data_IF_546843334660
#
_entry.id   IF_546843334660
#
_cell.length_a   1.000
_cell.length_b   1.000
_cell.length_c   1.000
_cell.angle_alpha   90.00
_cell.angle_beta   90.00
_cell.angle_gamma   90.00
#
_symmetry.space_group_name_H-M   'P 1'
#
loop_
_entity.id
_entity.type
_entity.pdbx_description
1 polymer ?
#
# COMPACT_ATOMS: atom_id res chain seq x y z
N UNK A 1 -32.02 -2.02 31.25
CA UNK A 1 -30.35 -3.15 31.43
C UNK A 1 -30.25 -4.23 30.21
N UNK A 2 -31.21 -4.55 29.83
CA UNK A 2 -31.39 -5.86 29.22
C UNK A 2 -31.76 -5.69 27.71
N UNK A 3 -31.93 -4.27 27.17
CA UNK A 3 -31.65 -4.26 26.07
C UNK A 3 -30.40 -3.72 25.67
N UNK A 4 -29.62 -2.98 26.50
CA UNK A 4 -27.87 -2.86 26.33
C UNK A 4 -27.26 -3.95 26.29
N UNK A 5 -27.21 -4.95 26.58
CA UNK A 5 -26.77 -6.34 26.45
C UNK A 5 -26.91 -6.97 25.62
N UNK A 6 -28.50 -7.25 24.93
CA UNK A 6 -28.69 -7.62 23.52
C UNK A 6 -28.18 -6.79 22.49
N UNK A 7 -28.22 -5.60 23.02
CA UNK A 7 -27.36 -4.97 21.27
C UNK A 7 -25.59 -5.01 21.22
N UNK A 8 -25.46 -5.08 22.57
CA UNK A 8 -23.65 -5.44 22.48
C UNK A 8 -23.65 -6.84 22.12
N UNK A 9 -24.52 -7.79 22.45
CA UNK A 9 -24.72 -9.32 21.92
C UNK A 9 -24.57 -9.66 20.27
N UNK A 10 -25.55 -8.37 19.44
CA UNK A 10 -25.25 -8.72 18.26
C UNK A 10 -24.61 -7.38 17.84
N UNK A 11 -23.63 -6.76 18.40
CA UNK A 11 -22.77 -6.34 17.15
C UNK A 11 -21.67 -7.13 17.13
N UNK A 12 -20.89 -6.86 15.53
CA UNK A 12 -20.03 -7.24 15.03
C UNK A 12 -18.50 -7.16 15.92
N UNK A 13 -17.71 -8.27 16.14
CA UNK A 13 -16.70 -8.34 16.98
C UNK A 13 -15.74 -7.04 16.71
N UNK A 14 -15.29 -6.52 15.73
CA UNK A 14 -15.05 -5.33 15.35
C UNK A 14 -15.65 -4.21 16.11
N UNK A 15 -17.17 -3.91 15.69
CA UNK A 15 -17.57 -2.66 16.43
C UNK A 15 -17.32 -2.71 18.19
N UNK A 16 -17.48 -3.75 18.30
CA UNK A 16 -17.05 -3.86 19.52
C UNK A 16 -15.61 -3.71 20.63
N UNK A 17 -14.66 -3.70 19.66
CA UNK A 17 -13.45 -3.64 19.78
C UNK A 17 -13.54 -1.86 19.58
N UNK A 18 -13.73 -1.49 18.64
CA UNK A 18 -13.77 -0.05 18.21
C UNK A 18 -14.58 0.66 19.30
N UNK A 19 -15.82 0.38 20.23
CA UNK A 19 -16.06 0.86 21.48
C UNK A 19 -15.56 0.64 22.64
N UNK A 20 -14.43 0.07 23.08
CA UNK A 20 -13.60 -0.42 23.54
C UNK A 20 -12.27 0.49 23.54
N UNK A 21 -11.68 0.31 22.26
CA UNK A 21 -11.05 1.58 22.25
C UNK A 21 -11.03 3.03 22.37
N UNK A 22 -12.04 3.35 21.76
CA UNK A 22 -12.60 4.61 21.47
C UNK A 22 -12.48 5.66 22.69
N UNK A 23 -12.62 4.99 24.04
CA UNK A 23 -12.57 6.28 25.05
C UNK A 23 -10.80 6.19 25.34
N UNK A 24 -9.93 5.14 24.96
CA UNK A 24 -8.39 5.76 25.02
C UNK A 24 -7.89 6.22 23.72
N UNK A 25 -8.70 6.47 22.59
CA UNK A 25 -8.48 7.22 21.38
C UNK A 25 -8.69 8.68 21.96
N UNK A 26 -9.94 8.65 22.47
CA UNK A 26 -10.20 10.06 22.82
C UNK A 26 -9.38 10.59 23.71
N UNK A 27 -8.96 9.74 25.22
CA UNK A 27 -8.44 10.12 26.13
C UNK A 27 -6.77 10.51 25.68
N UNK A 28 -6.57 9.41 24.64
CA UNK A 28 -4.75 10.11 23.85
C UNK A 28 -4.82 11.74 23.57
N UNK A 29 -6.07 11.96 22.60
CA UNK A 29 -6.21 12.66 21.72
C UNK A 29 -6.65 13.84 22.53
N UNK A 30 -6.90 13.78 24.26
CA UNK A 30 -7.19 14.72 25.04
C UNK A 30 -6.30 15.62 25.92
N UNK A 31 -5.22 14.88 26.03
CA UNK A 31 -4.00 14.73 27.20
C UNK A 31 -3.20 15.28 26.32
N UNK A 32 -2.95 15.52 25.03
CA UNK A 32 -2.04 15.07 23.87
C UNK A 32 -1.95 16.99 23.70
N UNK A 33 -0.64 17.93 23.87
CA UNK A 33 -0.98 19.27 24.06
C UNK A 33 -0.42 19.57 22.75
N UNK A 34 -0.16 18.68 21.67
CA UNK A 34 0.75 18.95 20.57
C UNK A 34 0.48 17.63 19.39
N UNK A 35 -0.49 16.67 19.79
CA UNK A 35 -0.92 15.56 18.62
C UNK A 35 -1.94 16.66 17.72
N UNK A 36 -2.40 17.35 17.25
CA UNK A 36 -2.32 18.47 15.76
C UNK A 36 -1.73 18.01 15.65
N UNK A 37 -0.39 19.25 15.56
CA UNK A 37 1.08 19.30 15.08
C UNK A 37 1.63 17.85 14.66
N UNK A 38 1.84 16.52 15.93
CA UNK A 38 2.41 15.59 15.46
C UNK A 38 1.60 14.47 14.62
N UNK A 39 0.08 15.11 14.62
CA UNK A 39 -0.89 14.15 14.04
C UNK A 39 -0.46 14.49 12.39
N UNK A 40 -0.30 15.89 12.22
CA UNK A 40 -0.61 16.43 10.55
C UNK A 40 1.03 15.77 9.93
N UNK A 41 2.43 15.91 10.64
CA UNK A 41 3.68 15.27 10.48
C UNK A 41 3.93 13.91 9.92
N UNK A 42 2.52 12.79 10.92
CA UNK A 42 2.41 11.62 10.87
C UNK A 42 1.51 10.90 9.60
N UNK A 43 0.32 11.91 9.69
CA UNK A 43 -0.51 11.66 8.47
C UNK A 43 0.12 12.33 7.29
N UNK A 44 1.09 12.91 7.34
CA UNK A 44 1.79 13.55 6.01
C UNK A 44 0.51 14.64 5.49
N UNK A 45 -0.14 15.68 6.23
CA UNK A 45 -0.89 16.69 5.84
C UNK A 45 -0.09 17.94 5.53
N UNK A 46 -0.16 17.97 4.08
CA UNK A 46 0.26 19.39 3.72
C UNK A 46 -0.62 20.65 3.44
N UNK A 47 -0.14 21.75 3.30
CA UNK A 47 -0.68 23.07 3.42
C UNK A 47 -1.67 23.05 2.68
N UNK A 48 -3.16 23.44 3.29
CA UNK A 48 -4.42 23.69 2.65
C UNK A 48 -4.77 22.38 2.22
N UNK A 49 -5.05 21.18 3.32
CA UNK A 49 -5.29 20.03 2.61
C UNK A 49 -7.07 19.48 2.64
N UNK A 50 -7.83 21.11 2.87
CA UNK A 50 -9.04 20.69 2.65
C UNK A 50 -9.48 21.22 1.23
N UNK A 51 -8.47 21.96 0.86
CA UNK A 51 -8.66 22.35 -0.97
C UNK A 51 -8.07 21.07 -1.49
N UNK A 52 -7.00 19.77 -0.83
CA UNK A 52 -6.26 18.79 -1.67
C UNK A 52 -7.66 18.17 -1.25
N UNK A 53 -7.92 17.72 -0.32
CA UNK A 53 -8.93 16.80 -0.32
C UNK A 53 -10.16 16.97 -1.57
N UNK A 54 -10.67 18.37 -1.34
CA UNK A 54 -11.99 18.82 -2.66
C UNK A 54 -11.62 18.26 -3.43
N UNK A 55 -10.24 18.90 -4.47
CA UNK A 55 -10.24 18.39 -5.60
C UNK A 55 -10.09 17.09 -6.03
N UNK A 56 -9.35 16.39 -4.46
CA UNK A 56 -9.73 14.88 -5.12
C UNK A 56 -10.93 13.95 -5.15
N UNK A 57 -11.85 14.55 -4.11
CA UNK A 57 -13.52 14.15 -4.65
C UNK A 57 -14.20 14.69 -5.88
N UNK A 58 -13.40 15.92 -6.48
CA UNK A 58 -13.97 16.19 -7.80
C UNK A 58 -14.07 15.39 -9.24
N UNK A 59 -12.03 15.09 -8.62
CA UNK A 59 -11.81 14.30 -10.10
C UNK A 59 -12.01 12.82 -9.91
N UNK A 60 -11.84 11.95 -8.29
CA UNK A 60 -12.51 10.78 -8.30
C UNK A 60 -14.07 10.82 -8.69
N UNK A 61 -14.96 11.58 -8.75
CA UNK A 61 -16.58 12.51 -8.81
C UNK A 61 -16.70 12.19 -10.37
N UNK A 62 -15.79 13.30 -11.18
CA UNK A 62 -15.80 12.73 -12.86
C UNK A 62 -15.67 11.95 -13.20
N UNK A 63 -14.42 10.81 -12.74
CA UNK A 63 -13.88 9.82 -13.17
C UNK A 63 -15.48 8.52 -12.83
N UNK A 64 -15.90 8.66 -11.62
CA UNK A 64 -16.92 7.50 -11.56
C UNK A 64 -18.43 8.19 -12.59
N UNK A 65 -18.29 9.34 -12.90
CA UNK A 65 -19.68 9.76 -13.67
C UNK A 65 -18.88 8.81 -15.10
N UNK A 66 -17.77 9.17 -15.65
CA UNK A 66 -17.51 8.76 -17.01
C UNK A 66 -17.68 7.36 -16.90
N UNK A 67 -16.95 6.26 -16.13
CA UNK A 67 -16.96 5.44 -15.78
C UNK A 67 -18.49 4.59 -15.42
N UNK A 68 -19.49 5.34 -15.24
CA UNK A 68 -21.15 5.12 -15.38
C UNK A 68 -21.54 5.12 -16.72
N UNK A 69 -20.78 6.00 -17.18
CA UNK A 69 -21.92 6.64 -18.39
C UNK A 69 -21.41 5.31 -19.43
N UNK A 70 -19.66 5.27 -19.59
CA UNK A 70 -19.30 4.21 -20.52
C UNK A 70 -19.96 2.69 -20.08
N UNK A 71 -20.39 2.18 -19.28
CA UNK A 71 -21.10 0.97 -18.75
C UNK A 71 -22.39 1.28 -19.23
N UNK A 72 -22.60 2.44 -19.00
CA UNK A 72 -24.25 2.63 -19.90
C UNK A 72 -24.33 2.15 -21.66
N UNK A 73 -23.45 2.76 -22.31
CA UNK A 73 -22.95 2.22 -23.22
C UNK A 73 -22.95 0.80 -23.72
N UNK A 74 -22.45 0.34 -22.90
CA UNK A 74 -22.13 -1.26 -23.11
C UNK A 74 -23.60 -2.21 -22.77
N UNK A 75 -24.06 -1.48 -21.50
CA UNK A 75 -25.04 -2.31 -21.35
C UNK A 75 -26.24 -1.99 -22.81
N UNK A 76 -26.22 -0.76 -22.98
CA UNK A 76 -27.00 -0.60 -24.26
C UNK A 76 -26.65 -1.55 -25.78
N UNK A 77 -25.56 -2.42 -25.37
CA UNK A 77 -25.26 -3.33 -26.76
C UNK A 77 -25.55 -4.39 -25.87
N UNK A 78 -25.90 -4.74 -24.46
CA UNK A 78 -26.02 -6.18 -24.67
C UNK A 78 -27.18 -6.66 -25.38
N UNK A 79 -27.43 -7.74 -25.80
CA UNK A 79 -28.16 -8.81 -26.92
C UNK A 79 -29.39 -9.23 -26.02
N UNK A 80 -29.65 -9.03 -24.88
CA UNK A 80 -30.51 -9.37 -24.19
C UNK A 80 -31.74 -8.03 -23.95
N UNK A 81 -31.31 -7.00 -24.07
CA UNK A 81 -32.08 -5.67 -24.07
C UNK A 81 -32.93 -5.57 -25.35
N UNK A 82 -34.40 -5.18 -24.64
CA UNK A 82 -35.03 -4.46 -25.55
C UNK A 82 -34.96 -3.23 -26.29
N UNK A 83 -35.41 -3.14 -27.61
CA UNK A 83 -35.40 -1.83 -28.06
C UNK A 83 -35.71 0.03 -27.14
N UNK A 84 -36.80 -0.48 -26.48
CA UNK A 84 -37.32 0.52 -25.77
C UNK A 84 -36.23 1.14 -24.68
N UNK A 85 -35.37 0.04 -24.01
CA UNK A 85 -34.17 0.40 -22.60
C UNK A 85 -33.54 0.92 -23.34
N UNK A 86 -32.80 0.36 -24.53
CA UNK A 86 -31.67 0.71 -25.15
C UNK A 86 -31.52 2.53 -25.08
N UNK A 87 -32.50 3.03 -25.63
CA UNK A 87 -32.83 4.47 -25.80
C UNK A 87 -32.49 4.74 -24.44
N UNK A 88 -33.20 4.28 -23.23
CA UNK A 88 -33.28 4.91 -21.65
C UNK A 88 -31.45 5.10 -21.51
N UNK A 89 -31.22 3.60 -21.64
CA UNK A 89 -29.41 3.45 -21.41
C UNK A 89 -28.48 4.68 -22.15
N UNK A 90 -28.87 4.78 -23.34
CA UNK A 90 -28.33 5.73 -24.07
C UNK A 90 -28.11 7.26 -23.30
N UNK A 91 -29.09 7.94 -23.18
CA UNK A 91 -30.12 8.82 -22.27
C UNK A 91 -29.17 9.07 -21.33
N UNK A 92 -29.11 8.18 -20.13
CA UNK A 92 -28.31 7.83 -18.96
C UNK A 92 -26.87 8.24 -19.26
N UNK A 93 -26.05 7.61 -20.53
CA UNK A 93 -24.76 7.87 -20.96
C UNK A 93 -24.40 9.15 -21.48
N UNK A 94 -25.93 9.60 -22.13
CA UNK A 94 -25.23 11.04 -22.56
C UNK A 94 -25.20 12.21 -21.56
N UNK A 95 -26.25 12.10 -20.03
CA UNK A 95 -26.05 12.84 -18.92
C UNK A 95 -25.21 12.48 -18.08
N UNK A 96 -24.51 11.33 -18.33
CA UNK A 96 -22.66 11.10 -17.76
C UNK A 96 -22.17 11.79 -18.51
N UNK A 97 -21.74 11.83 -19.38
CA UNK A 97 -20.53 12.32 -20.44
C UNK A 97 -20.80 13.79 -20.81
N UNK A 98 -22.09 14.43 -20.62
CA UNK A 98 -22.52 16.08 -20.43
C UNK A 98 -21.86 16.33 -19.31
N UNK A 99 -22.35 15.74 -17.86
CA UNK A 99 -21.67 16.21 -16.37
C UNK A 99 -19.97 16.18 -16.26
N UNK A 100 -19.74 14.95 -16.70
CA UNK A 100 -18.10 15.12 -16.58
C UNK A 100 -17.41 16.07 -17.30
N UNK A 101 -17.86 16.10 -18.50
CA UNK A 101 -17.47 17.06 -19.96
C UNK A 101 -17.51 18.68 -19.65
N UNK A 102 -18.25 19.20 -18.54
CA UNK A 102 -18.54 20.12 -17.62
C UNK A 102 -18.02 20.51 -16.45
N UNK A 103 -17.54 19.24 -15.90
CA UNK A 103 -16.82 19.18 -14.54
C UNK A 103 -15.46 19.49 -15.14
N UNK A 104 -14.91 18.63 -16.30
CA UNK A 104 -13.47 18.81 -16.63
C UNK A 104 -13.11 20.11 -17.39
N UNK A 105 -14.26 20.76 -18.16
CA UNK A 105 -14.11 22.43 -18.51
C UNK A 105 -13.90 22.89 -17.25
N UNK A 106 -14.79 22.67 -16.27
CA UNK A 106 -14.54 24.08 -15.05
C UNK A 106 -13.18 23.75 -14.56
N UNK A 107 -12.97 22.69 -14.33
CA UNK A 107 -10.99 22.20 -13.73
C UNK A 107 -9.98 22.63 -14.97
N UNK A 108 -10.64 22.53 -15.95
CA UNK A 108 -9.24 23.31 -16.92
C UNK A 108 -9.00 24.75 -16.88
N UNK A 109 -10.14 25.61 -16.01
CA UNK A 109 -10.31 26.71 -16.44
C UNK A 109 -9.55 27.51 -14.37
N UNK A 110 -9.67 26.01 -13.71
CA UNK A 110 -9.94 26.97 -12.12
C UNK A 110 -8.11 26.61 -11.77
N UNK A 111 -7.76 28.08 -11.21
CA UNK A 111 -6.44 27.90 -10.58
C UNK A 111 -6.74 27.13 -8.82
N UNK A 112 -7.53 27.07 -8.66
CA UNK A 112 -7.40 26.50 -7.36
C UNK A 112 -7.32 24.67 -6.54
N UNK A 113 -7.58 24.47 -8.29
CA UNK A 113 -6.97 23.12 -8.42
C UNK A 113 -4.74 23.06 -8.39
N UNK A 114 -3.94 23.97 -9.03
CA UNK A 114 -3.12 24.01 -9.26
C UNK A 114 -2.22 23.48 -7.79
N UNK A 115 -2.86 23.59 -6.55
CA UNK A 115 -2.06 22.86 -5.44
C UNK A 115 -2.15 21.94 -5.14
N UNK A 116 -3.01 20.81 -5.99
CA UNK A 116 -3.39 19.74 -5.77
C UNK A 116 -2.52 19.03 -7.18
N UNK A 117 -2.35 19.83 -7.99
CA UNK A 117 -1.67 19.31 -9.70
C UNK A 117 -0.21 18.97 -8.83
N UNK A 118 0.59 19.99 -8.33
CA UNK A 118 1.52 20.44 -7.55
C UNK A 118 2.22 19.02 -6.77
N UNK A 119 0.93 18.74 -5.43
CA UNK A 119 1.24 17.79 -4.42
C UNK A 119 1.55 16.79 -5.20
N UNK A 120 0.65 15.98 -6.30
CA UNK A 120 0.98 15.01 -7.11
C UNK A 120 2.12 14.48 -7.30
N UNK A 121 2.34 15.34 -8.16
CA UNK A 121 3.55 15.50 -9.11
C UNK A 121 5.39 15.53 -8.10
N UNK A 122 5.03 16.06 -6.66
CA UNK A 122 6.26 16.22 -5.54
C UNK A 122 6.03 14.95 -5.11
N UNK A 123 4.95 13.90 -5.28
CA UNK A 123 5.11 13.05 -4.30
C UNK A 123 5.20 11.92 -5.32
N UNK A 124 4.89 11.64 -6.53
CA UNK A 124 4.90 10.86 -7.26
C UNK A 124 6.57 10.36 -7.94
N UNK A 125 7.81 10.78 -7.61
CA UNK A 125 8.84 10.80 -7.71
C UNK A 125 9.92 10.51 -6.67
N UNK A 126 11.22 10.00 -6.38
CA UNK A 126 12.24 10.37 -5.54
C UNK A 126 13.24 11.61 -6.01
N UNK A 127 13.19 12.35 -4.89
CA UNK A 127 14.03 13.01 -5.10
C UNK A 127 15.40 13.34 -6.09
N UNK A 128 16.10 11.90 -5.83
CA UNK A 128 17.23 11.44 -5.93
C UNK A 128 17.16 11.07 -7.74
N UNK A 129 15.87 10.87 -8.03
CA UNK A 129 15.18 10.51 -9.88
C UNK A 129 15.01 11.28 -10.66
N UNK A 130 15.16 12.43 -10.08
CA UNK A 130 14.80 13.66 -11.09
C UNK A 130 14.99 15.21 -10.64
N UNK A 131 15.33 15.72 -11.84
CA UNK A 131 16.38 17.18 -11.55
C UNK A 131 15.57 18.17 -11.25
N UNK A 132 13.75 18.23 -11.59
CA UNK A 132 13.02 19.25 -11.48
C UNK A 132 12.14 19.12 -9.73
N UNK A 133 12.77 18.21 -9.49
CA UNK A 133 12.32 18.78 -7.77
C UNK A 133 13.51 19.20 -6.85
N UNK A 134 13.34 20.34 -6.05
CA UNK A 134 14.30 20.96 -5.46
C UNK A 134 13.91 21.29 -3.81
N UNK A 135 14.84 21.01 -3.17
CA UNK A 135 14.81 21.34 -1.53
C UNK A 135 14.51 22.82 -1.59
N UNK A 136 13.74 23.57 -1.13
CA UNK A 136 12.79 24.74 -0.40
C UNK A 136 12.60 24.54 0.90
N UNK A 137 13.28 25.33 1.97
CA UNK A 137 13.04 25.09 3.50
C UNK A 137 12.36 23.78 4.13
N UNK A 138 13.75 22.86 3.90
CA UNK A 138 12.84 21.34 4.18
C UNK A 138 12.00 20.46 3.65
N UNK A 139 11.64 21.36 2.63
CA UNK A 139 10.13 21.14 1.58
C UNK A 139 10.69 20.71 0.42
N UNK A 140 9.86 19.29 -0.24
CA UNK A 140 10.00 19.37 -1.49
C UNK A 140 9.05 20.53 -2.39
N UNK A 141 9.62 20.81 -3.55
CA UNK A 141 9.03 21.99 -4.00
C UNK A 141 9.25 21.61 -5.80
N UNK A 142 8.79 21.72 -6.92
CA UNK A 142 8.77 21.66 -8.35
C UNK A 142 9.97 23.09 -8.19
N UNK A 143 10.69 23.27 -9.75
CA UNK A 143 11.33 24.27 -10.06
C UNK A 143 10.45 24.87 -10.63
N UNK A 144 10.68 26.36 -10.69
CA UNK A 144 9.46 27.27 -11.05
C UNK A 144 9.43 26.83 -13.25
N UNK A 145 10.42 26.62 -13.41
CA UNK A 145 10.15 26.14 -15.07
C UNK A 145 8.90 24.95 -15.53
N UNK A 146 9.94 24.03 -14.54
CA UNK A 146 8.86 22.71 -14.41
C UNK A 146 7.51 22.67 -14.41
N UNK A 147 6.84 23.85 -12.94
CA UNK A 147 5.62 24.04 -12.42
C UNK A 147 4.60 24.37 -13.47
N UNK A 148 5.17 25.36 -14.19
CA UNK A 148 4.34 26.11 -14.89
C UNK A 148 4.28 25.28 -16.54
N UNK A 149 5.06 24.48 -16.40
CA UNK A 149 4.79 23.51 -17.84
C UNK A 149 4.15 22.41 -17.54
N UNK A 150 3.90 21.56 -16.01
CA UNK A 150 3.20 20.97 -16.15
C UNK A 150 1.81 21.51 -16.04
N UNK A 151 1.56 22.67 -14.88
CA UNK A 151 -0.02 23.26 -15.08
C UNK A 151 -0.59 23.51 -16.35
N UNK A 152 -0.21 24.01 -17.24
CA UNK A 152 0.14 24.35 -18.71
C UNK A 152 -0.79 23.20 -19.63
N UNK A 153 0.50 22.16 -19.21
CA UNK A 153 0.36 20.31 -19.20
C UNK A 153 -1.21 20.10 -19.49
N UNK A 154 -1.38 19.82 -17.96
CA UNK A 154 -2.57 19.29 -16.93
C UNK A 154 -3.92 20.51 -17.87
N UNK A 155 -3.83 21.53 -17.82
CA UNK A 155 -5.03 22.59 -17.81
C UNK A 155 -5.40 22.10 -19.42
N UNK A 156 -4.37 21.98 -19.91
CA UNK A 156 -4.59 21.75 -21.53
C UNK A 156 -5.25 19.95 -21.45
N UNK A 157 -4.73 19.10 -20.96
CA UNK A 157 -5.04 18.00 -20.66
C UNK A 157 -6.87 17.83 -20.82
N UNK A 158 -6.60 18.46 -19.75
CA UNK A 158 -8.51 18.74 -19.06
C UNK A 158 -9.35 19.05 -20.02
N UNK A 159 -8.92 20.04 -20.83
CA UNK A 159 -9.56 20.77 -21.78
C UNK A 159 -9.91 19.86 -22.83
N UNK A 160 -8.69 19.49 -23.27
CA UNK A 160 -8.99 18.16 -24.34
C UNK A 160 -10.04 16.92 -24.31
N UNK A 161 -10.04 16.58 -22.62
CA UNK A 161 -10.32 15.59 -22.34
C UNK A 161 -11.97 15.90 -22.17
N UNK A 162 -12.40 17.07 -21.63
CA UNK A 162 -13.91 17.90 -22.04
C UNK A 162 -14.06 17.90 -23.22
N UNK A 163 -13.84 17.72 -24.50
CA UNK A 163 -13.94 17.86 -25.49
C UNK A 163 -14.35 16.30 -26.25
N UNK A 164 -13.37 15.34 -25.87
CA UNK A 164 -13.35 14.06 -25.87
C UNK A 164 -14.77 13.53 -24.91
N UNK A 165 -15.23 14.06 -24.05
CA UNK A 165 -15.93 13.65 -23.11
C UNK A 165 -17.77 14.12 -23.87
N UNK A 166 -17.75 15.19 -24.15
CA UNK A 166 -18.77 15.80 -25.29
C UNK A 166 -18.64 15.45 -26.67
N UNK A 167 -17.84 14.94 -27.37
CA UNK A 167 -17.99 14.18 -28.54
C UNK A 167 -18.63 12.37 -28.35
N UNK A 168 -18.24 12.00 -27.05
CA UNK A 168 -18.61 10.60 -26.14
C UNK A 168 -20.35 11.16 -26.12
N UNK A 169 -20.43 12.36 -25.48
CA UNK A 169 -21.97 12.59 -25.35
C UNK A 169 -22.82 12.27 -26.68
N UNK A 170 -22.26 12.85 -27.51
CA UNK A 170 -22.97 13.22 -28.67
C UNK A 170 -23.29 11.82 -29.62
N UNK A 171 -22.16 10.99 -29.84
CA UNK A 171 -22.09 10.16 -30.17
C UNK A 171 -23.06 8.60 -29.23
N UNK A 172 -23.36 8.95 -28.07
CA UNK A 172 -24.14 8.36 -27.32
C UNK A 172 -25.68 8.35 -28.03
N UNK A 173 -26.41 8.91 -28.28
CA UNK A 173 -27.44 9.78 -29.03
C UNK A 173 -27.09 8.93 -30.46
N UNK A 174 -26.68 9.89 -30.74
CA UNK A 174 -26.23 9.87 -32.72
C UNK A 174 -25.56 8.77 -33.33
N UNK A 175 -24.55 8.32 -32.61
CA UNK A 175 -23.43 7.07 -33.00
C UNK A 175 -24.54 6.12 -32.72
N UNK A 176 -25.48 5.67 -33.07
CA UNK A 176 -26.00 4.58 -33.53
C UNK A 176 -26.15 3.61 -34.48
N UNK A 177 -26.13 3.90 -35.26
CA UNK A 177 -24.88 2.96 -36.64
C UNK A 177 -23.47 2.51 -36.29
N UNK A 178 -22.86 3.69 -35.83
CA UNK A 178 -21.63 2.65 -35.33
C UNK A 178 -21.37 2.14 -34.18
N UNK A 179 -22.09 2.19 -33.19
CA UNK A 179 -22.19 1.75 -31.65
C UNK A 179 -22.37 0.29 -31.59
N UNK A 180 -23.56 0.41 -32.76
CA UNK A 180 -24.64 -1.26 -33.14
C UNK A 180 -23.45 -1.93 -33.26
N UNK A 181 -22.17 -1.91 -33.97
CA UNK A 181 -21.33 -3.22 -35.14
C UNK A 181 -20.41 -3.50 -34.07
N UNK A 182 -19.93 -4.45 -34.58
CA UNK A 182 -18.68 -5.02 -33.67
C UNK A 182 -17.67 -4.44 -33.09
N UNK A 183 -17.25 -3.36 -34.13
CA UNK A 183 -16.47 -2.25 -33.62
C UNK A 183 -16.96 -1.52 -32.64
N UNK A 184 -18.15 -1.25 -32.90
CA UNK A 184 -18.85 -0.55 -31.85
C UNK A 184 -18.85 -0.83 -30.35
N UNK A 185 -18.73 -2.04 -30.27
CA UNK A 185 -18.65 -2.79 -29.02
C UNK A 185 -16.84 -2.72 -28.50
N UNK A 186 -16.23 -3.34 -29.66
CA UNK A 186 -14.67 -2.90 -28.62
C UNK A 186 -14.59 -1.39 -28.17
N UNK A 187 -14.67 -0.40 -29.06
CA UNK A 187 -14.64 1.21 -28.69
C UNK A 187 -15.58 1.32 -27.64
N UNK A 188 -16.53 1.01 -27.08
CA UNK A 188 -17.38 0.90 -26.00
C UNK A 188 -16.67 0.60 -25.14
N UNK A 189 -16.34 -0.96 -24.93
CA UNK A 189 -15.36 -1.79 -23.69
C UNK A 189 -14.03 -1.01 -23.97
N UNK A 190 -13.21 -0.28 -24.94
CA UNK A 190 -12.02 0.72 -24.81
C UNK A 190 -11.92 2.09 -24.03
N UNK A 191 -13.17 2.55 -24.25
CA UNK A 191 -13.89 3.68 -23.29
C UNK A 191 -13.97 3.49 -22.09
N UNK A 192 -14.91 2.39 -21.64
CA UNK A 192 -14.76 1.54 -20.13
C UNK A 192 -13.77 1.55 -19.82
N UNK A 193 -12.51 0.86 -20.30
CA UNK A 193 -11.24 0.54 -19.85
C UNK A 193 -10.96 1.84 -19.37
N UNK A 194 -10.51 2.92 -20.54
CA UNK A 194 -9.79 4.46 -20.25
C UNK A 194 -10.75 5.15 -19.36
N UNK A 195 -11.85 5.33 -19.19
CA UNK A 195 -12.80 5.65 -18.09
C UNK A 195 -12.24 4.94 -16.65
N UNK A 196 -12.23 3.54 -16.58
CA UNK A 196 -11.70 3.10 -15.71
C UNK A 196 -10.38 3.69 -14.80
N UNK A 197 -9.13 3.45 -15.90
CA UNK A 197 -8.17 3.75 -15.36
C UNK A 197 -7.79 4.87 -14.95
N UNK A 198 -8.64 6.27 -15.79
CA UNK A 198 -8.54 7.46 -15.36
C UNK A 198 -9.13 7.56 -13.36
N UNK A 199 -10.50 7.23 -13.70
CA UNK A 199 -11.16 7.36 -11.66
C UNK A 199 -10.08 5.91 -10.60
N UNK A 200 -9.41 4.72 -11.48
CA UNK A 200 -8.03 4.44 -10.97
C UNK A 200 -6.91 4.91 -10.63
N UNK A 201 -6.55 5.78 -11.07
CA UNK A 201 -5.46 6.57 -11.16
C UNK A 201 -5.62 7.65 -10.13
N UNK A 202 -6.54 8.52 -10.02
CA UNK A 202 -6.75 9.23 -9.06
C UNK A 202 -6.93 8.43 -7.48
N UNK A 203 -7.78 7.50 -7.20
CA UNK A 203 -8.16 7.04 -6.22
C UNK A 203 -6.81 5.94 -6.22
N UNK A 204 -6.19 5.38 -6.79
CA UNK A 204 -5.08 4.53 -6.05
C UNK A 204 -4.08 4.45 -6.33
N UNK A 205 -3.06 5.80 -7.61
CA UNK A 205 -2.01 6.38 -7.73
C UNK A 205 -1.45 7.52 -7.47
N UNK A 206 -2.49 8.79 -7.45
CA UNK A 206 -2.60 10.04 -7.29
C UNK A 206 -2.15 10.33 -5.90
N UNK A 207 -1.41 9.99 -5.67
CA UNK A 207 -0.29 10.74 -4.11
C UNK A 207 -0.72 12.32 -3.95
N UNK A 208 -1.68 12.68 -3.50
CA UNK A 208 -1.65 13.75 -2.27
C UNK A 208 -1.64 14.36 -0.80
N UNK A 209 -1.08 14.56 -0.66
CA UNK A 209 -0.43 14.37 1.05
C UNK A 209 -1.48 15.58 1.89
N UNK A 210 -2.71 15.11 1.37
CA UNK A 210 -4.10 15.86 2.13
C UNK A 210 -4.55 14.39 3.49
N UNK A 211 -3.85 13.46 3.15
CA UNK A 211 -4.51 12.79 4.38
C UNK A 211 -3.50 10.88 4.07
N UNK A 212 -2.03 10.45 3.88
CA UNK A 212 -1.35 9.62 3.78
C UNK A 212 -2.19 8.56 4.28
N UNK A 213 -2.28 8.42 5.52
CA UNK A 213 -3.05 7.22 6.19
C UNK A 213 -4.52 6.91 5.85
N UNK A 214 -5.14 7.64 5.21
CA UNK A 214 -6.87 7.59 4.60
C UNK A 214 -6.19 7.20 3.43
N UNK A 215 -5.46 7.42 2.54
CA UNK A 215 -5.52 6.67 1.13
C UNK A 215 -4.97 5.85 1.35
N UNK A 216 -3.96 4.91 2.10
CA UNK A 216 -3.52 3.73 2.45
C UNK A 216 -4.56 3.02 2.80
N UNK A 217 -5.37 3.11 4.03
CA UNK A 217 -6.52 2.58 4.28
C UNK A 217 -7.52 2.52 2.83
N UNK A 218 -8.11 3.25 2.64
CA UNK A 218 -9.19 2.68 1.20
C UNK A 218 -8.18 2.27 0.19
N UNK A 219 -7.57 2.18 0.06
CA UNK A 219 -6.46 1.03 -1.63
C UNK A 219 -6.49 -0.29 -0.15
N UNK A 220 -6.01 -0.38 0.32
CA UNK A 220 -5.64 -1.25 1.25
C UNK A 220 -7.51 -2.16 1.21
N UNK A 221 -8.15 -1.15 1.91
CA UNK A 221 -9.27 -2.23 1.56
C UNK A 221 -9.92 -2.18 0.61
N UNK A 222 -9.73 -1.35 -0.65
CA UNK A 222 -10.04 -1.77 -1.63
C UNK A 222 -9.29 -2.94 -1.91
N UNK A 223 -8.03 -3.18 -2.19
CA UNK A 223 -7.57 -4.58 -2.22
C UNK A 223 -8.11 -5.57 -1.86
N UNK A 224 -8.32 -5.59 -0.39
CA UNK A 224 -8.86 -6.48 0.43
C UNK A 224 -9.89 -7.22 -0.03
N UNK A 225 -11.03 -6.16 -0.28
CA UNK A 225 -12.13 -6.85 -1.09
C UNK A 225 -12.11 -7.23 -2.20
N UNK A 226 -11.74 -6.54 -3.17
CA UNK A 226 -11.23 -7.40 -4.52
C UNK A 226 -10.82 -8.68 -4.71
N UNK A 227 -9.27 -8.88 -3.71
CA UNK A 227 -9.15 -9.89 -3.13
C UNK A 227 -9.66 -11.21 -2.53
N UNK A 228 -10.54 -10.85 -1.43
CA UNK A 228 -11.89 -11.55 -1.23
C UNK A 228 -12.70 -12.16 -2.56
N UNK A 229 -13.33 -11.20 -2.86
CA UNK A 229 -14.09 -11.17 -4.08
C UNK A 229 -13.79 -12.41 -4.89
N UNK A 230 -12.47 -12.10 -5.53
CA UNK A 230 -11.47 -13.13 -6.19
C UNK A 230 -11.41 -14.80 -5.13
N UNK A 231 -10.78 -14.48 -4.13
CA UNK A 231 -10.86 -15.92 -3.51
C UNK A 231 -12.26 -16.43 -2.99
N UNK A 232 -13.44 -15.71 -2.93
CA UNK A 232 -14.77 -16.13 -3.36
C UNK A 232 -15.10 -16.64 -4.78
N UNK A 233 -14.77 -16.22 -5.84
CA UNK A 233 -15.08 -16.98 -6.64
C UNK A 233 -13.87 -18.42 -7.35
N UNK A 234 -12.70 -18.03 -6.65
CA UNK A 234 -11.91 -19.63 -7.03
C UNK A 234 -13.01 -20.20 -5.62
N UNK A 235 -13.11 -19.94 -4.56
CA UNK A 235 -13.63 -21.31 -3.50
C UNK A 235 -15.01 -21.92 -4.52
N UNK A 236 -15.70 -21.05 -4.80
CA UNK A 236 -16.88 -21.33 -5.58
C UNK A 236 -16.44 -22.25 -6.78
N UNK A 237 -15.57 -21.94 -7.40
CA UNK A 237 -14.84 -22.86 -8.82
C UNK A 237 -14.76 -24.20 -8.12
N UNK A 238 -13.52 -24.18 -6.94
CA UNK A 238 -13.16 -25.55 -6.38
C UNK A 238 -14.46 -26.13 -5.69
N UNK A 239 -15.54 -25.81 -5.28
CA UNK A 239 -16.73 -26.22 -4.51
C UNK A 239 -17.14 -27.15 -5.71
N UNK A 240 -17.14 -26.59 -6.82
CA UNK A 240 -17.96 -27.87 -8.00
C UNK A 240 -16.84 -28.66 -8.88
N UNK A 241 -15.67 -28.59 -8.42
CA UNK A 241 -14.66 -29.67 -8.54
C UNK A 241 -15.25 -30.99 -8.45
N UNK A 242 -15.39 -32.67 -8.37
CA UNK A 242 -15.33 -33.23 -8.09
C UNK A 242 -14.17 -33.99 -7.45
N UNK A 243 -14.48 -33.96 -6.01
CA UNK A 243 -13.22 -34.22 -5.50
C UNK A 243 -13.11 -36.25 -5.75
N UNK A 244 -11.42 -35.64 -6.36
CA UNK A 244 -10.83 -37.37 -7.32
C UNK A 244 -10.44 -37.74 -5.69
N UNK A 245 -10.69 -39.08 -5.39
CA UNK A 245 -9.84 -40.03 -4.56
C UNK A 245 -8.11 -40.20 -4.97
N UNK A 246 -7.47 -39.60 -5.74
CA UNK A 246 -6.49 -39.65 -6.17
C UNK A 246 -5.89 -38.33 -5.64
N UNK A 247 -6.22 -36.91 -5.87
CA UNK A 247 -6.27 -35.67 -4.98
C UNK A 247 -6.12 -36.01 -3.56
N UNK A 248 -7.34 -36.48 -2.97
CA UNK A 248 -7.27 -36.39 -1.68
C UNK A 248 -5.92 -37.64 -1.35
N UNK A 249 -5.69 -38.20 -1.65
CA UNK A 249 -4.48 -39.44 -1.33
C UNK A 249 -3.53 -38.51 -1.34
N UNK A 250 -2.80 -37.44 -2.58
CA UNK A 250 -1.48 -37.09 -2.44
C UNK A 250 -1.68 -35.51 -2.09
N UNK A 251 -2.69 -35.12 -1.75
CA UNK A 251 -2.90 -33.87 -0.43
C UNK A 251 -2.52 -34.59 0.71
N UNK A 252 -2.97 -35.53 1.13
CA UNK A 252 -2.76 -36.25 2.85
C UNK A 252 -0.88 -36.86 2.56
N UNK A 253 -0.90 -37.00 1.63
CA UNK A 253 0.64 -37.59 1.94
C UNK A 253 1.37 -36.20 1.39
N UNK A 254 1.83 -35.48 0.94
CA UNK A 254 1.99 -34.08 1.02
C UNK A 254 2.04 -33.60 2.09
N UNK A 255 0.66 -33.34 2.86
CA UNK A 255 0.41 -32.95 4.39
C UNK A 255 1.44 -33.84 5.11
N UNK A 256 1.60 -34.78 5.30
CA UNK A 256 1.86 -35.70 6.03
C UNK A 256 3.58 -35.43 6.19
N UNK A 257 4.01 -35.57 4.62
CA UNK A 257 5.30 -35.09 4.68
C UNK A 257 5.90 -33.63 5.04
N UNK A 258 5.07 -33.14 4.82
CA UNK A 258 5.86 -31.54 5.75
C UNK A 258 5.51 -31.47 6.98
N UNK A 259 4.48 -32.32 7.64
CA UNK A 259 4.39 -32.34 9.16
C UNK A 259 5.80 -33.21 9.41
N UNK A 260 6.09 -33.97 8.89
CA UNK A 260 7.45 -34.70 9.26
C UNK A 260 8.38 -34.07 9.25
N UNK A 261 9.05 -32.77 8.06
CA UNK A 261 10.06 -32.12 7.58
C UNK A 261 9.88 -31.22 8.72
N UNK A 262 8.47 -30.25 8.99
CA UNK A 262 8.36 -29.57 10.16
C UNK A 262 8.79 -29.89 11.33
N UNK A 263 8.32 -31.46 11.90
CA UNK A 263 9.07 -31.87 13.18
C UNK A 263 10.68 -32.18 13.02
N UNK A 264 10.88 -32.74 12.06
CA UNK A 264 12.39 -32.65 12.06
C UNK A 264 12.88 -31.50 12.02
N UNK A 265 12.93 -30.65 11.89
CA UNK A 265 13.75 -29.28 11.90
C UNK A 265 13.03 -28.67 13.05
N UNK A 266 12.05 -28.84 14.25
CA UNK A 266 11.87 -28.14 15.48
C UNK A 266 12.50 -29.23 16.40
N UNK A 267 13.06 -31.09 16.26
CA UNK A 267 13.60 -31.67 16.91
C UNK A 267 15.01 -31.25 16.92
N UNK A 268 15.63 -30.86 15.42
CA UNK A 268 17.02 -30.36 15.37
C UNK A 268 17.74 -29.73 16.71
N UNK A 269 18.88 -30.20 17.17
CA UNK A 269 19.59 -29.56 18.54
C UNK A 269 19.96 -28.22 18.25
N UNK A 270 19.42 -27.76 19.20
CA UNK A 270 19.98 -25.89 19.00
C UNK A 270 21.76 -26.05 19.34
N UNK A 271 22.44 -25.19 18.24
CA UNK A 271 23.49 -25.11 18.71
C UNK A 271 24.27 -23.96 19.40
N UNK A 272 24.88 -24.16 20.28
CA UNK A 272 24.75 -22.99 21.67
C UNK A 272 26.33 -21.70 20.77
N UNK A 273 25.80 -20.50 21.41
CA UNK A 273 27.14 -19.77 20.65
C UNK A 273 27.26 -18.91 21.91
N UNK A 274 28.06 -18.12 22.21
CA UNK A 274 28.86 -17.52 23.64
C UNK A 274 29.32 -16.34 23.30
N UNK A 275 28.98 -15.21 23.73
CA UNK A 275 29.85 -13.77 23.25
C UNK A 275 31.16 -13.70 24.33
N UNK A 276 31.88 -13.85 23.62
CA UNK A 276 33.29 -13.56 24.80
C UNK A 276 33.82 -12.16 24.22
N UNK A 277 34.62 -11.60 25.53
CA UNK A 277 35.45 -10.58 25.27
C UNK A 277 35.13 -9.59 26.48
N UNK A 278 35.27 -8.17 25.62
CA UNK A 278 34.93 -7.06 26.23
C UNK A 278 34.29 -6.63 25.21
N UNK A 279 33.27 -5.14 25.83
CA UNK A 279 32.01 -4.47 25.16
C UNK A 279 32.40 -3.34 24.58
N UNK A 280 33.56 -2.99 25.29
CA UNK A 280 34.03 -1.56 25.10
C UNK A 280 34.83 -1.04 23.66
N UNK A 281 35.20 -2.41 22.64
CA UNK A 281 35.30 -2.46 21.13
C UNK A 281 34.72 -2.86 20.24
N UNK A 282 35.64 -3.07 19.13
CA UNK A 282 34.84 -3.79 18.36
C UNK A 282 34.55 -5.40 18.11
N UNK A 283 32.86 -5.83 18.04
CA UNK A 283 33.24 -7.10 18.50
C UNK A 283 32.93 -8.00 16.79
N UNK A 284 33.76 -8.85 16.89
CA UNK A 284 34.01 -9.77 15.77
C UNK A 284 32.75 -10.57 15.31
N UNK A 285 31.85 -10.70 14.18
CA UNK A 285 31.07 -11.93 14.44
C UNK A 285 31.21 -12.56 12.95
N UNK A 286 31.41 -14.10 13.06
CA UNK A 286 31.87 -14.74 11.59
C UNK A 286 30.81 -15.23 10.98
N UNK A 287 30.91 -15.28 9.54
CA UNK A 287 29.98 -15.84 8.75
C UNK A 287 29.22 -17.03 9.63
N UNK A 288 27.96 -17.09 9.04
CA UNK A 288 26.99 -18.30 9.14
C UNK A 288 26.43 -18.29 10.60
N UNK A 289 26.73 -17.58 11.44
CA UNK A 289 25.51 -16.67 12.60
C UNK A 289 24.73 -16.04 12.06
N UNK A 290 23.06 -16.66 12.93
CA UNK A 290 21.88 -16.11 12.19
C UNK A 290 22.02 -14.19 12.57
N UNK A 291 20.91 -13.56 11.29
CA UNK A 291 20.79 -12.24 11.94
C UNK A 291 20.59 -11.69 12.81
N UNK A 292 19.42 -12.37 14.08
CA UNK A 292 19.12 -12.15 14.92
C UNK A 292 19.79 -12.06 16.29
N UNK A 293 20.69 -13.48 16.29
CA UNK A 293 21.85 -13.31 16.89
C UNK A 293 22.95 -12.25 16.88
N UNK A 294 23.24 -11.82 15.72
CA UNK A 294 24.14 -10.58 15.62
C UNK A 294 23.85 -9.35 16.01
N UNK A 295 22.29 -9.07 15.85
CA UNK A 295 21.49 -8.07 15.82
C UNK A 295 21.04 -7.76 17.76
N UNK A 296 21.25 -8.77 18.14
CA UNK A 296 20.89 -8.64 19.68
C UNK A 296 22.13 -8.43 19.63
N UNK A 297 23.20 -8.69 19.91
CA UNK A 297 24.62 -8.40 19.91
C UNK A 297 24.63 -6.75 19.58
N UNK A 298 24.42 -6.46 18.42
CA UNK A 298 25.00 -4.96 17.99
C UNK A 298 23.46 -4.05 18.65
N UNK A 299 22.65 -4.42 19.13
CA UNK A 299 21.82 -3.38 19.63
C UNK A 299 21.71 -3.40 21.36
N UNK A 300 22.45 -4.41 21.86
CA UNK A 300 22.87 -4.69 23.34
C UNK A 300 21.57 -5.16 23.82
N UNK A 301 20.83 -5.60 23.16
CA UNK A 301 19.02 -6.17 23.96
C UNK A 301 19.45 -7.53 24.67
N UNK A 302 20.64 -7.90 25.23
CA UNK A 302 20.85 -8.65 25.95
C UNK A 302 21.01 -8.17 27.32
N UNK A 303 21.38 -7.05 27.38
CA UNK A 303 21.83 -5.96 28.97
C UNK A 303 20.66 -5.71 29.26
N UNK A 304 20.33 -5.36 30.78
CA UNK A 304 19.21 -4.62 30.97
C UNK A 304 19.15 -2.89 30.84
N UNK A 305 20.14 -2.55 30.48
CA UNK A 305 20.44 -1.56 29.98
C UNK A 305 20.94 -1.30 28.27
N UNK A 306 19.94 -1.45 27.83
CA UNK A 306 20.55 -0.70 26.12
C UNK A 306 21.58 0.09 25.67
N UNK A 307 22.82 0.08 25.44
CA UNK A 307 23.80 1.21 24.57
C UNK A 307 23.13 2.37 23.90
N UNK A 308 23.31 3.83 24.05
CA UNK A 308 22.79 4.60 23.43
C UNK A 308 22.86 5.05 21.94
N UNK A 309 24.22 4.09 21.73
CA UNK A 309 24.71 3.48 20.38
C UNK A 309 24.64 2.08 20.23
N UNK A 310 24.73 1.47 18.70
CA UNK A 310 24.89 0.31 18.13
C UNK A 310 26.19 -0.07 18.53
N UNK A 311 26.66 -1.03 19.37
CA UNK A 311 28.17 -2.06 19.18
C UNK A 311 28.62 -1.95 17.70
N UNK A 312 29.98 -1.30 17.49
CA UNK A 312 30.73 -1.31 16.16
C UNK A 312 31.23 -2.80 15.77
N UNK A 313 29.95 -3.99 15.02
CA UNK A 313 30.20 -5.23 14.54
C UNK A 313 31.26 -4.84 13.47
N UNK A 314 32.33 -5.99 13.12
CA UNK A 314 33.00 -6.39 12.30
C UNK A 314 32.90 -8.22 11.73
N UNK A 315 31.88 -7.91 10.65
CA UNK A 315 31.95 -9.21 9.84
C UNK A 315 33.33 -9.64 9.53
N UNK A 316 33.34 -11.50 9.38
CA UNK A 316 34.67 -12.01 10.03
C UNK A 316 33.80 -13.12 9.07
N UNK A 317 34.92 -13.89 8.18
CA UNK A 317 35.11 -15.20 6.84
C UNK A 317 34.48 -15.84 7.63
N UNK A 318 35.58 -16.21 8.77
CA UNK A 318 36.03 -17.74 9.43
C UNK A 318 35.95 -17.77 11.15
N UNK A 319 35.48 -18.98 11.82
CA UNK A 319 35.78 -18.84 13.38
C UNK A 319 37.35 -18.93 13.66
N UNK A 320 38.07 -19.59 12.86
CA UNK A 320 39.42 -18.99 13.11
C UNK A 320 39.57 -17.46 12.70
N UNK A 321 39.69 -17.24 11.98
CA UNK A 321 39.71 -15.25 11.93
C UNK A 321 39.23 -14.57 13.36
N UNK A 322 38.27 -15.12 13.93
CA UNK A 322 37.85 -14.55 15.06
C UNK A 322 38.65 -14.88 15.97
N UNK A 323 39.23 -16.21 16.21
CA UNK A 323 40.13 -16.29 17.39
C UNK A 323 41.10 -15.67 17.05
N UNK A 324 41.88 -15.73 15.76
CA UNK A 324 43.33 -14.86 15.38
C UNK A 324 42.86 -13.45 16.01
N UNK A 325 41.77 -12.91 15.68
CA UNK A 325 41.73 -11.43 15.99
C UNK A 325 41.40 -10.90 17.33
N UNK A 326 40.58 -11.90 18.63
CA UNK A 326 41.02 -11.17 19.22
C UNK A 326 42.14 -11.53 20.24
N UNK A 327 43.00 -12.76 19.96
CA UNK A 327 44.20 -13.17 20.19
C UNK A 327 44.74 -11.96 20.52
N UNK A 328 45.11 -11.11 19.23
CA UNK A 328 46.31 -10.10 18.72
C UNK A 328 45.13 -8.72 19.28
N UNK A 329 43.95 -8.77 19.61
CA UNK A 329 43.53 -7.85 20.38
C UNK A 329 43.11 -6.19 19.42
N UNK A 330 42.84 -6.54 17.92
CA UNK A 330 42.08 -6.00 17.17
C UNK A 330 40.64 -6.10 17.07
N UNK A 331 40.36 -6.95 18.05
CA UNK A 331 38.92 -6.85 18.20
C UNK A 331 38.41 -7.43 19.63
N UNK A 332 37.28 -6.74 20.11
CA UNK A 332 37.46 -7.16 21.74
C UNK A 332 36.42 -7.53 22.31
N UNK A 333 35.63 -8.08 21.64
CA UNK A 333 34.81 -9.59 21.58
C UNK A 333 34.35 -10.30 20.53
N UNK A 334 34.14 -10.95 20.55
CA UNK A 334 33.27 -12.12 19.22
C UNK A 334 32.25 -13.04 19.78
N UNK A 335 31.66 -13.40 18.73
CA UNK A 335 30.56 -14.67 18.93
C UNK A 335 31.48 -15.58 18.81
N UNK A 336 31.82 -16.90 20.10
CA UNK A 336 32.35 -17.97 19.33
C UNK A 336 31.30 -19.40 20.03
N UNK A 337 31.23 -21.06 19.43
CA UNK A 337 31.13 -21.50 20.02
C UNK A 337 31.81 -22.52 21.25
N UNK A 338 30.97 -23.04 21.99
CA UNK A 338 31.05 -22.93 24.07
C UNK A 338 32.66 -23.66 23.79
N UNK A 339 33.33 -24.71 22.52
CA UNK A 339 34.79 -25.70 22.53
C UNK A 339 35.60 -24.23 22.46
N UNK A 340 35.04 -23.19 21.87
CA UNK A 340 36.46 -22.23 21.44
C UNK A 340 36.48 -21.11 22.75
N UNK A 341 35.19 -20.89 23.10
CA UNK A 341 34.87 -19.66 24.00
C UNK A 341 35.54 -19.71 25.65
N UNK A 342 36.10 -21.44 25.61
CA UNK A 342 36.39 -21.62 26.88
C UNK A 342 37.75 -20.74 27.68
N UNK A 343 38.29 -19.86 26.78
CA UNK A 343 39.65 -19.33 26.87
C UNK A 343 39.37 -18.04 26.94
N UNK A 344 38.61 -17.67 27.13
CA UNK A 344 37.86 -16.08 26.99
C UNK A 344 36.81 -15.67 27.90
N UNK A 345 37.15 -14.79 28.91
CA UNK A 345 35.46 -14.09 29.92
C UNK A 345 34.19 -14.37 28.95
N UNK A 346 33.29 -14.84 29.41
CA UNK A 346 31.96 -15.13 28.82
C UNK A 346 30.97 -13.69 29.20
N UNK A 347 30.38 -13.27 28.35
CA UNK A 347 29.82 -12.10 28.36
C UNK A 347 28.05 -12.34 28.40
N UNK A 348 27.85 -13.24 27.34
CA UNK A 348 26.47 -13.62 26.82
C UNK A 348 26.56 -14.86 26.39
N UNK A 349 25.28 -15.73 26.34
CA UNK A 349 24.76 -17.14 25.90
C UNK A 349 23.89 -16.83 24.88
N UNK A 350 23.60 -18.10 24.17
CA UNK A 350 22.13 -17.81 23.12
C UNK A 350 22.05 -19.48 22.79
N UNK A 351 21.39 -19.92 22.12
CA UNK A 351 21.00 -20.61 21.38
C UNK A 351 20.32 -20.59 19.89
N UNK A 352 20.90 -21.17 18.70
CA UNK A 352 20.01 -21.24 17.24
C UNK A 352 20.15 -22.38 16.78
N UNK A 353 19.07 -22.12 15.50
CA UNK A 353 18.96 -23.78 15.05
C UNK A 353 20.22 -23.71 13.89
#
# INVERSE_FOLDING_TARGET
>A
MSNLISVLRNMRASSLMFLLVFPVIVYLLAISRNYGAAIYEVLGIEDNATLLLSNFIIFCFSGAVGFWGALQVLKSLSPDILPEDRSKFRQKAFLAFVLQAVILLFLSQADWINPYIKSIAVNAYDPRSVDWLIMVDQSFTLSPEFEVELLRWTQNSLWQLSIVCGFLALLSIFGSSFLNSNFGFWFAVLIMILEFAFLFYFLMIAHAGFAVGLMITIRAAIFAYLGASILGLVWAFLSRLKVSLLAERIIFLIGVILIIAATIFVIQPKKEIVLVGDLSGRIGIAAGIPSHISDTVRYGDFLDNPPENPFKIRSLKSLDQAVKLIDEGRISGTLLPPDLAIKYPSVWKAKYL
#
